data_IF_267395235038
#
_entry.id   IF_267395235038
#
_cell.length_a   1.000
_cell.length_b   1.000
_cell.length_c   1.000
_cell.angle_alpha   90.00
_cell.angle_beta   90.00
_cell.angle_gamma   90.00
#
_symmetry.space_group_name_H-M   'P 1'
#
loop_
_entity.id
_entity.type
_entity.pdbx_description
1 polymer ?
#
# COMPACT_ATOMS: atom_id res chain seq x y z
N UNK A 1 -16.23 35.65 33.42
CA UNK A 1 -16.86 34.80 33.26
C UNK A 1 -17.59 33.79 32.23
N UNK A 2 -17.24 33.50 31.08
CA UNK A 2 -18.18 33.46 29.66
C UNK A 2 -19.25 32.67 29.64
N UNK A 3 -20.28 33.40 29.28
CA UNK A 3 -21.28 33.20 29.11
C UNK A 3 -21.46 32.78 28.03
N UNK A 4 -21.59 31.20 27.52
CA UNK A 4 -21.74 30.74 26.67
C UNK A 4 -23.13 30.23 25.99
N UNK A 5 -23.36 31.52 25.36
CA UNK A 5 -24.83 31.51 24.61
C UNK A 5 -24.98 30.85 23.24
N UNK A 6 -24.55 29.20 23.76
CA UNK A 6 -25.28 28.28 22.83
C UNK A 6 -26.27 27.71 23.30
N UNK A 7 -27.29 27.30 22.31
CA UNK A 7 -28.73 27.49 22.29
C UNK A 7 -29.38 26.10 22.70
N UNK A 8 -29.03 25.64 23.61
CA UNK A 8 -28.90 24.17 24.18
C UNK A 8 -28.37 23.99 25.27
N UNK A 9 -29.32 23.97 26.80
CA UNK A 9 -29.43 24.05 28.06
C UNK A 9 -29.52 22.72 28.86
N UNK A 10 -28.79 22.41 29.68
CA UNK A 10 -29.30 21.24 30.13
C UNK A 10 -29.51 21.38 31.38
N UNK A 11 -30.61 21.26 32.13
CA UNK A 11 -30.99 21.50 33.67
C UNK A 11 -30.09 20.82 34.68
N UNK A 12 -29.58 21.64 35.36
CA UNK A 12 -28.98 21.06 36.91
C UNK A 12 -30.02 21.36 37.72
N UNK A 13 -29.51 21.40 39.37
CA UNK A 13 -30.18 21.91 40.41
C UNK A 13 -30.71 22.91 39.84
N UNK A 14 -32.20 23.14 41.08
CA UNK A 14 -33.31 24.20 40.85
C UNK A 14 -33.14 25.28 39.80
N UNK A 15 -31.92 26.02 40.04
CA UNK A 15 -31.87 27.20 39.25
C UNK A 15 -30.17 27.83 38.48
N UNK A 16 -29.91 26.36 38.63
CA UNK A 16 -28.08 26.31 37.70
C UNK A 16 -28.21 25.45 36.74
N UNK A 17 -27.60 26.32 35.43
CA UNK A 17 -27.78 25.31 33.60
C UNK A 17 -26.58 25.44 33.44
N UNK A 18 -26.04 24.38 32.78
CA UNK A 18 -24.81 24.19 32.43
C UNK A 18 -24.85 23.92 30.39
N UNK A 19 -23.92 24.66 29.94
CA UNK A 19 -23.90 24.32 28.93
C UNK A 19 -23.43 22.75 27.80
N UNK A 20 -24.05 22.53 26.88
CA UNK A 20 -23.53 21.16 26.40
C UNK A 20 -22.21 20.83 26.27
N UNK A 21 -21.13 21.95 25.61
CA UNK A 21 -19.73 22.56 25.69
C UNK A 21 -19.14 21.70 27.08
N UNK A 22 -19.61 21.69 28.32
CA UNK A 22 -18.97 21.41 29.45
C UNK A 22 -19.29 19.83 29.82
N UNK A 23 -20.02 18.99 28.83
CA UNK A 23 -20.26 17.68 28.99
C UNK A 23 -19.78 16.66 27.84
N UNK A 24 -19.13 15.64 27.54
CA UNK A 24 -18.96 14.54 26.41
C UNK A 24 -20.03 14.56 25.87
N UNK A 25 -19.78 14.56 24.16
CA UNK A 25 -20.51 14.07 23.58
C UNK A 25 -21.52 12.93 23.89
N UNK A 26 -20.97 12.09 24.11
CA UNK A 26 -21.36 10.71 24.47
C UNK A 26 -22.14 10.96 25.98
N UNK A 27 -22.01 11.81 26.91
CA UNK A 27 -22.81 11.79 27.62
C UNK A 27 -24.31 12.56 27.67
N UNK A 28 -24.09 13.07 26.12
CA UNK A 28 -25.84 13.90 25.92
C UNK A 28 -26.60 13.47 25.01
N UNK A 29 -27.62 13.14 25.35
CA UNK A 29 -28.72 11.86 25.14
C UNK A 29 -29.60 13.59 23.62
N UNK A 30 -29.53 12.81 22.03
CA UNK A 30 -30.04 13.27 21.34
C UNK A 30 -30.91 12.86 20.29
N UNK A 31 -31.34 11.32 20.88
CA UNK A 31 -31.87 10.37 20.11
C UNK A 31 -32.32 9.77 21.13
N UNK A 32 -33.60 9.38 21.04
CA UNK A 32 -34.67 8.52 21.44
C UNK A 32 -34.92 7.40 20.45
N UNK A 33 -35.08 6.51 20.66
CA UNK A 33 -35.20 4.71 20.00
C UNK A 33 -36.88 4.04 20.82
N UNK A 34 -37.34 3.78 19.65
CA UNK A 34 -38.89 3.14 19.75
C UNK A 34 -38.68 1.95 19.00
N UNK A 35 -39.01 0.54 19.41
CA UNK A 35 -39.22 -0.14 18.67
C UNK A 35 -40.78 0.06 18.15
N UNK A 36 -41.01 -0.54 17.00
CA UNK A 36 -42.58 -0.16 16.61
C UNK A 36 -42.98 -2.08 16.16
N UNK A 37 -43.69 -2.60 17.15
CA UNK A 37 -44.35 -3.87 17.24
C UNK A 37 -44.82 -4.19 15.78
N UNK A 38 -45.24 -3.31 14.68
CA UNK A 38 -46.08 -3.46 13.91
C UNK A 38 -44.98 -3.74 12.44
N UNK A 39 -43.96 -2.88 12.75
CA UNK A 39 -42.75 -2.94 11.20
C UNK A 39 -41.42 -3.94 11.68
N UNK A 40 -41.44 -4.35 12.92
CA UNK A 40 -40.58 -5.16 13.43
C UNK A 40 -38.84 -4.55 13.15
N UNK A 41 -39.36 -2.92 13.02
CA UNK A 41 -38.05 -2.01 13.01
C UNK A 41 -37.99 -1.07 14.27
N UNK A 42 -36.62 -0.69 14.48
CA UNK A 42 -36.22 0.19 15.53
C UNK A 42 -36.33 1.94 15.04
N UNK A 43 -37.43 2.49 15.44
CA UNK A 43 -37.38 3.90 14.68
C UNK A 43 -36.44 4.96 15.71
N UNK A 44 -35.74 5.49 15.37
CA UNK A 44 -35.32 6.25 15.48
C UNK A 44 -34.92 7.80 15.45
N UNK A 45 -35.59 8.66 16.91
CA UNK A 45 -35.75 10.10 16.19
C UNK A 45 -35.15 10.63 17.21
N UNK A 46 -34.68 12.16 16.48
CA UNK A 46 -34.26 12.96 17.17
C UNK A 46 -35.08 13.32 18.11
N UNK A 47 -34.47 14.09 19.29
CA UNK A 47 -34.93 14.95 20.55
C UNK A 47 -34.97 16.28 20.56
N UNK A 48 -36.31 17.46 20.24
CA UNK A 48 -36.22 18.58 20.44
C UNK A 48 -35.31 19.17 21.44
N UNK A 49 -35.19 18.44 22.58
CA UNK A 49 -34.71 19.07 23.87
C UNK A 49 -33.00 18.37 24.61
N UNK A 50 -31.80 18.16 24.06
CA UNK A 50 -31.28 16.99 24.52
C UNK A 50 -30.85 17.27 26.36
N UNK A 51 -30.57 16.01 26.62
CA UNK A 51 -30.86 15.85 28.15
C UNK A 51 -29.83 15.33 28.62
N UNK A 52 -29.05 15.14 29.66
CA UNK A 52 -27.42 14.61 30.09
C UNK A 52 -28.50 13.07 30.17
N UNK A 53 -26.99 12.13 30.40
CA UNK A 53 -27.80 10.53 30.90
C UNK A 53 -27.87 10.74 32.05
N UNK A 54 -28.63 9.90 32.73
CA UNK A 54 -28.78 9.72 34.80
C UNK A 54 -27.29 9.62 35.06
N UNK A 55 -27.45 10.44 35.86
CA UNK A 55 -25.82 10.57 36.89
C UNK A 55 -24.51 11.09 36.06
N UNK A 56 -24.40 11.53 34.72
CA UNK A 56 -23.69 11.94 34.18
C UNK A 56 -22.91 13.60 34.91
N UNK A 57 -22.25 13.97 34.93
CA UNK A 57 -21.45 15.01 35.68
C UNK A 57 -20.26 15.92 34.47
N UNK A 58 -20.60 17.24 33.98
CA UNK A 58 -19.57 18.05 33.46
C UNK A 58 -18.16 17.81 33.84
N UNK A 59 -17.91 17.36 32.46
CA UNK A 59 -16.25 16.85 32.90
C UNK A 59 -15.34 18.03 32.25
N UNK A 60 -15.68 19.09 31.12
CA UNK A 60 -15.39 19.84 30.26
C UNK A 60 -15.11 21.16 30.82
N UNK A 61 -14.42 21.71 31.72
CA UNK A 61 -14.12 23.15 32.32
C UNK A 61 -13.02 23.73 31.42
N UNK A 62 -13.09 25.08 31.30
CA UNK A 62 -12.22 26.02 30.60
C UNK A 62 -10.76 26.06 31.67
N UNK A 63 -9.88 26.53 30.71
CA UNK A 63 -8.67 26.53 31.53
C UNK A 63 -7.92 25.23 32.35
N UNK A 64 -8.83 23.94 32.58
CA UNK A 64 -8.40 22.87 33.22
C UNK A 64 -8.03 22.28 31.77
N UNK A 65 -6.64 21.50 31.84
CA UNK A 65 -5.77 20.47 30.81
C UNK A 65 -6.59 19.46 30.85
N UNK A 66 -6.59 18.99 29.13
CA UNK A 66 -7.47 17.97 28.53
C UNK A 66 -7.61 16.49 28.89
N UNK A 67 -6.76 16.48 29.70
CA UNK A 67 -6.26 14.89 30.57
C UNK A 67 -7.28 15.12 31.82
N UNK A 68 -7.46 16.18 32.36
CA UNK A 68 -8.34 15.87 33.09
C UNK A 68 -10.29 16.06 32.54
N UNK A 69 -10.31 16.54 31.44
CA UNK A 69 -11.17 16.55 31.03
C UNK A 69 -12.34 15.40 29.94
N UNK A 70 -11.30 14.58 29.80
CA UNK A 70 -11.79 13.43 28.82
C UNK A 70 -11.79 11.86 29.04
N UNK A 71 -12.88 11.46 29.02
CA UNK A 71 -12.84 9.88 29.49
C UNK A 71 -11.83 9.26 29.21
N UNK A 72 -10.80 8.63 30.14
CA UNK A 72 -9.86 7.73 30.18
C UNK A 72 -8.94 7.39 28.98
N UNK A 73 -8.22 7.65 28.75
CA UNK A 73 -7.22 6.70 27.66
C UNK A 73 -6.73 5.90 28.11
N UNK A 74 -7.75 4.92 28.12
CA UNK A 74 -7.27 3.61 28.28
C UNK A 74 -5.68 2.82 28.53
N UNK A 75 -5.24 2.51 29.29
CA UNK A 75 -4.03 1.88 28.76
C UNK A 75 -3.95 0.84 27.72
N UNK A 76 -3.91 0.66 26.95
CA UNK A 76 -3.68 -0.61 25.87
C UNK A 76 -2.66 -1.53 26.26
N UNK A 77 -3.82 -2.84 26.96
CA UNK A 77 -3.00 -3.76 27.36
C UNK A 77 -1.53 -3.97 26.34
N UNK A 78 -0.19 -4.60 27.13
CA UNK A 78 1.16 -4.40 26.57
C UNK A 78 0.70 -5.33 24.88
N UNK A 79 0.11 -6.21 25.29
CA UNK A 79 -0.18 -7.32 24.18
C UNK A 79 -0.89 -6.75 22.68
N UNK A 80 -2.12 -6.25 23.28
CA UNK A 80 -2.67 -5.57 21.83
C UNK A 80 -2.10 -4.62 21.49
N UNK A 81 -1.12 -3.63 21.76
CA UNK A 81 -0.39 -2.68 21.17
C UNK A 81 0.91 -3.66 20.24
N UNK A 82 1.31 -4.57 21.08
CA UNK A 82 2.23 -5.69 19.76
C UNK A 82 1.46 -6.58 18.94
N UNK A 83 0.56 -6.54 19.29
CA UNK A 83 -0.39 -7.39 17.63
C UNK A 83 -0.42 -6.14 16.76
N UNK A 84 -0.91 -5.15 17.51
CA UNK A 84 -1.17 -3.80 16.39
C UNK A 84 -0.05 -3.63 15.94
N UNK A 85 1.45 -3.27 16.47
CA UNK A 85 2.45 -3.11 15.70
C UNK A 85 3.01 -4.11 14.57
N UNK A 86 2.71 -5.47 14.73
CA UNK A 86 2.87 -6.91 14.34
C UNK A 86 1.86 -6.74 13.18
N UNK A 87 0.83 -6.46 13.42
CA UNK A 87 -0.01 -6.17 11.97
C UNK A 87 0.39 -5.45 11.12
N UNK A 88 0.28 -4.07 11.34
CA UNK A 88 1.08 -2.98 10.90
C UNK A 88 2.35 -3.23 9.95
N UNK A 89 3.51 -4.14 10.89
CA UNK A 89 4.43 -4.35 9.90
C UNK A 89 4.37 -5.32 8.70
N UNK A 90 3.32 -6.25 8.97
CA UNK A 90 2.78 -7.53 7.89
C UNK A 90 2.65 -6.24 6.87
N UNK A 91 1.33 -5.61 7.18
CA UNK A 91 0.83 -4.85 5.78
C UNK A 91 1.85 -4.48 5.30
N UNK A 92 2.47 -3.42 5.82
CA UNK A 92 3.52 -3.07 5.50
C UNK A 92 4.41 -3.62 4.28
N UNK A 93 5.11 -5.05 4.80
CA UNK A 93 5.87 -5.64 4.19
C UNK A 93 5.05 -6.55 2.74
N UNK A 94 3.83 -6.46 2.90
CA UNK A 94 2.84 -6.79 1.78
C UNK A 94 2.71 -5.86 0.69
N UNK A 95 2.70 -4.23 0.95
CA UNK A 95 2.69 -3.50 0.29
C UNK A 95 3.92 -3.02 -0.55
N UNK A 96 4.56 -3.05 0.35
CA UNK A 96 6.40 -3.20 -0.05
C UNK A 96 6.48 -4.22 -1.73
N UNK A 97 5.53 -5.15 -1.09
CA UNK A 97 6.54 -6.29 -1.41
C UNK A 97 5.70 -6.01 -3.47
N UNK A 98 4.04 -6.03 -3.07
CA UNK A 98 3.51 -5.90 -4.32
C UNK A 98 3.81 -4.52 -4.91
N UNK A 99 4.33 -3.41 -4.44
CA UNK A 99 5.05 -2.23 -5.28
C UNK A 99 6.42 -2.58 -5.82
N UNK A 100 7.44 -3.38 -5.41
CA UNK A 100 8.09 -3.77 -6.08
C UNK A 100 8.27 -5.11 -6.77
N UNK A 101 7.36 -5.76 -6.78
CA UNK A 101 7.04 -6.65 -7.99
C UNK A 101 6.60 -6.16 -8.81
N UNK A 102 5.38 -4.79 -8.95
CA UNK A 102 5.07 -4.20 -10.12
C UNK A 102 6.02 -3.56 -10.77
N UNK A 103 6.88 -2.60 -10.02
CA UNK A 103 8.65 -1.81 -10.66
C UNK A 103 8.84 -3.04 -11.61
N UNK A 104 9.35 -4.09 -10.70
CA UNK A 104 10.35 -5.07 -11.17
C UNK A 104 9.92 -5.55 -13.09
N UNK A 105 8.11 -5.65 -13.04
CA UNK A 105 7.66 -5.98 -13.60
C UNK A 105 7.71 -4.67 -15.26
N UNK A 106 7.18 -3.69 -15.05
CA UNK A 106 7.55 -2.38 -15.41
C UNK A 106 8.43 -2.37 -16.09
N UNK A 107 9.50 -2.84 -15.35
CA UNK A 107 11.11 -2.41 -15.59
C UNK A 107 11.61 -3.02 -16.34
N UNK A 108 11.38 -4.73 -16.63
CA UNK A 108 11.65 -5.55 -17.10
C UNK A 108 10.83 -6.00 -18.59
N UNK A 109 9.56 -5.34 -18.74
CA UNK A 109 8.92 -5.50 -19.25
C UNK A 109 9.70 -4.72 -20.95
N UNK A 110 9.21 -5.74 -22.20
CA UNK A 110 10.24 -5.56 -23.56
C UNK A 110 8.59 -5.02 -24.20
N UNK A 111 8.23 -4.02 -25.11
CA UNK A 111 7.02 -3.92 -25.78
C UNK A 111 7.42 -3.88 -27.19
N UNK A 112 8.92 -4.10 -27.67
CA UNK A 112 9.19 -3.62 -28.74
C UNK A 112 10.57 -3.77 -29.06
N UNK A 113 10.66 -4.66 -30.49
CA UNK A 113 12.19 -4.87 -30.60
C UNK A 113 13.02 -3.69 -30.19
N UNK A 114 12.69 -2.11 -30.93
CA UNK A 114 13.46 -0.99 -30.23
C UNK A 114 13.99 -1.14 -29.05
N UNK A 115 13.00 -1.32 -27.96
CA UNK A 115 12.94 -0.85 -26.22
C UNK A 115 14.12 -2.09 -26.19
N UNK A 116 14.43 -3.49 -26.63
CA UNK A 116 15.07 -4.39 -26.71
C UNK A 116 16.63 -3.66 -26.85
N UNK A 117 16.36 -3.91 -28.03
CA UNK A 117 18.11 -3.04 -28.22
C UNK A 117 18.32 -1.58 -27.59
N UNK A 118 17.84 -1.08 -27.29
CA UNK A 118 18.23 0.13 -26.49
C UNK A 118 18.65 -0.26 -24.92
N UNK A 119 18.12 -1.25 -24.31
CA UNK A 119 18.15 -2.17 -23.23
C UNK A 119 19.71 -2.61 -22.95
N UNK A 120 19.67 -3.34 -23.91
CA UNK A 120 20.98 -3.90 -24.91
C UNK A 120 21.88 -3.16 -24.52
N UNK A 121 22.27 -1.75 -25.15
CA UNK A 121 23.33 -0.70 -25.38
C UNK A 121 23.04 -0.55 -23.81
N UNK A 122 22.11 -0.10 -23.30
CA UNK A 122 22.42 0.17 -21.56
C UNK A 122 23.24 -0.44 -20.39
N UNK A 123 22.88 -1.85 -21.16
CA UNK A 123 23.58 -2.48 -19.80
C UNK A 123 24.95 -2.87 -20.10
N UNK A 124 25.73 -3.26 -19.15
CA UNK A 124 26.95 -3.39 -19.16
C UNK A 124 27.10 -4.53 -18.98
N UNK A 125 27.32 -5.26 -20.42
CA UNK A 125 27.57 -6.45 -20.57
C UNK A 125 29.08 -7.04 -19.82
N UNK A 126 29.48 -8.31 -19.84
CA UNK A 126 30.89 -8.61 -19.76
C UNK A 126 31.83 -8.54 -20.62
N UNK A 127 32.80 -8.43 -21.13
CA UNK A 127 33.76 -8.67 -21.82
C UNK A 127 33.86 -9.92 -22.37
N UNK A 128 33.33 -11.07 -22.28
CA UNK A 128 32.81 -11.96 -22.61
C UNK A 128 31.98 -12.46 -24.12
N UNK A 129 31.27 -11.35 -23.99
CA UNK A 129 29.68 -11.34 -25.21
C UNK A 129 30.46 -9.67 -25.86
N UNK A 130 30.76 -10.26 -27.18
CA UNK A 130 30.87 -9.29 -28.29
C UNK A 130 29.17 -8.87 -28.89
N UNK A 131 28.34 -7.66 -28.94
CA UNK A 131 27.22 -7.72 -29.28
C UNK A 131 27.12 -6.32 -30.34
N UNK A 132 26.20 -7.07 -31.61
CA UNK A 132 25.84 -5.95 -32.52
C UNK A 132 24.40 -5.93 -32.62
N UNK A 133 24.30 -4.94 -32.36
CA UNK A 133 22.28 -4.80 -32.64
C UNK A 133 22.15 -4.43 -34.51
N UNK A 134 21.15 -4.87 -34.54
CA UNK A 134 21.12 -4.79 -36.58
C UNK A 134 19.48 -4.25 -36.56
N UNK A 135 19.19 -3.92 -37.83
CA UNK A 135 17.74 -3.56 -37.60
C UNK A 135 16.65 -4.56 -37.39
N UNK A 136 17.04 -6.09 -37.48
CA UNK A 136 16.16 -6.90 -37.36
C UNK A 136 16.16 -8.24 -36.09
N UNK A 137 17.32 -7.97 -35.82
CA UNK A 137 18.55 -8.65 -35.27
C UNK A 137 20.14 -8.44 -34.08
N UNK A 138 19.40 -9.02 -33.28
CA UNK A 138 20.53 -9.26 -32.44
C UNK A 138 21.76 -10.46 -32.17
N UNK A 139 22.85 -10.09 -32.60
CA UNK A 139 24.16 -11.03 -32.52
C UNK A 139 24.90 -10.78 -30.66
N UNK A 140 24.64 -11.78 -30.32
CA UNK A 140 25.63 -11.83 -29.29
C UNK A 140 26.37 -13.40 -29.49
N UNK A 141 28.12 -13.03 -29.64
CA UNK A 141 29.04 -13.72 -30.08
C UNK A 141 30.41 -13.84 -28.90
N UNK A 142 30.92 -14.71 -29.28
CA UNK A 142 31.87 -14.85 -28.17
C UNK A 142 33.37 -15.36 -29.63
N UNK A 143 34.63 -14.93 -29.68
CA UNK A 143 35.81 -14.95 -30.35
C UNK A 143 36.43 -16.31 -29.60
N UNK A 144 36.66 -17.01 -30.05
CA UNK A 144 38.73 -17.66 -29.65
C UNK A 144 39.86 -16.69 -30.09
N UNK A 145 40.32 -17.08 -29.03
CA UNK A 145 41.95 -16.28 -29.32
C UNK A 145 43.33 -17.43 -29.70
N UNK A 146 42.68 -18.30 -29.91
CA UNK A 146 43.35 -18.93 -30.99
C UNK A 146 43.87 -18.68 -32.58
N UNK A 147 44.63 -19.12 -32.98
CA UNK A 147 44.69 -18.68 -34.91
C UNK A 147 44.00 -19.68 -35.32
N UNK A 148 43.24 -19.57 -36.45
CA UNK A 148 42.45 -18.87 -37.03
C UNK A 148 41.41 -18.31 -36.11
N UNK A 149 41.08 -17.09 -35.29
CA UNK A 149 39.92 -16.47 -34.91
C UNK A 149 38.71 -17.23 -35.49
N UNK A 150 38.17 -17.58 -34.01
CA UNK A 150 36.49 -18.72 -34.80
C UNK A 150 35.55 -18.34 -33.86
N UNK A 151 34.44 -17.97 -34.34
CA UNK A 151 33.23 -17.88 -33.37
C UNK A 151 32.92 -19.16 -32.62
N UNK A 152 33.19 -19.39 -31.41
CA UNK A 152 33.38 -20.79 -30.14
C UNK A 152 31.60 -20.26 -29.70
N UNK A 153 31.02 -19.32 -29.66
CA UNK A 153 29.23 -19.11 -29.69
C UNK A 153 28.62 -18.15 -30.19
N UNK A 154 27.81 -18.02 -30.87
CA UNK A 154 26.63 -17.44 -31.06
C UNK A 154 25.38 -17.42 -31.25
N UNK A 155 24.62 -16.20 -30.68
CA UNK A 155 23.39 -16.06 -29.94
C UNK A 155 23.13 -15.48 -31.13
N UNK A 156 21.63 -15.53 -31.94
CA UNK A 156 21.15 -14.48 -32.41
C UNK A 156 19.42 -14.59 -31.58
N UNK A 157 19.27 -13.38 -31.68
CA UNK A 157 17.47 -12.81 -30.97
C UNK A 157 17.12 -11.92 -32.42
N UNK A 158 15.90 -12.37 -32.88
CA UNK A 158 15.56 -11.63 -34.07
C UNK A 158 14.28 -11.13 -33.53
N UNK A 159 13.76 -10.10 -34.33
CA UNK A 159 12.41 -9.64 -34.16
C UNK A 159 11.21 -9.72 -33.25
N UNK A 160 11.54 -11.37 -33.91
CA UNK A 160 9.84 -11.88 -33.50
C UNK A 160 10.54 -12.72 -31.82
N UNK A 161 11.35 -12.21 -31.20
CA UNK A 161 12.04 -12.86 -29.86
C UNK A 161 12.47 -14.15 -29.81
N UNK A 162 12.47 -14.99 -31.04
CA UNK A 162 13.22 -16.37 -31.73
C UNK A 162 14.62 -15.95 -30.74
N UNK A 163 15.35 -17.19 -30.52
CA UNK A 163 16.35 -16.89 -30.23
C UNK A 163 17.04 -18.40 -30.69
N UNK A 164 18.39 -18.11 -31.42
CA UNK A 164 18.90 -19.19 -32.02
C UNK A 164 20.32 -19.52 -31.65
N UNK A 165 20.81 -20.05 -30.97
CA UNK A 165 22.24 -20.52 -30.12
C UNK A 165 22.77 -21.31 -31.37
N UNK A 166 23.78 -21.33 -31.65
CA UNK A 166 24.52 -21.78 -32.30
C UNK A 166 25.96 -21.83 -31.30
N UNK A 167 26.58 -22.98 -31.80
CA UNK A 167 27.60 -23.80 -30.63
C UNK A 167 28.95 -24.39 -31.53
N UNK A 168 30.09 -24.17 -31.64
CA UNK A 168 30.81 -25.01 -32.08
C UNK A 168 31.41 -26.05 -31.03
N UNK A 169 30.99 -27.26 -31.53
CA UNK A 169 31.48 -28.49 -30.06
C UNK A 169 32.79 -29.13 -31.16
N UNK A 170 33.31 -29.37 -30.42
CA UNK A 170 34.80 -29.84 -30.60
C UNK A 170 35.19 -31.49 -31.02
N UNK A 171 33.84 -32.17 -30.96
CA UNK A 171 33.46 -33.33 -30.87
C UNK A 171 33.75 -33.91 -32.24
N UNK A 172 32.89 -33.17 -33.34
CA UNK A 172 32.69 -33.49 -34.54
C UNK A 172 31.63 -32.46 -35.32
N UNK A 173 32.02 -31.42 -36.93
CA UNK A 173 31.36 -30.72 -36.81
C UNK A 173 30.36 -30.41 -37.15
N UNK A 174 29.20 -30.26 -35.88
CA UNK A 174 28.10 -30.40 -35.70
C UNK A 174 27.49 -28.85 -35.49
N UNK A 175 26.99 -28.36 -35.99
CA UNK A 175 25.97 -27.06 -35.88
C UNK A 175 25.28 -27.30 -35.07
N UNK A 176 24.90 -27.36 -33.63
CA UNK A 176 23.72 -27.45 -32.97
C UNK A 176 22.74 -26.41 -33.17
N UNK A 177 21.55 -26.01 -33.62
CA UNK A 177 20.59 -24.96 -33.78
C UNK A 177 19.60 -25.39 -32.72
N UNK A 178 20.17 -24.65 -31.44
CA UNK A 178 18.60 -24.67 -30.41
C UNK A 178 17.57 -23.55 -30.59
N UNK A 179 16.67 -23.38 -30.81
CA UNK A 179 15.63 -23.33 -31.05
C UNK A 179 14.78 -23.10 -30.01
N UNK A 180 14.84 -21.57 -28.95
CA UNK A 180 13.82 -21.95 -27.85
C UNK A 180 12.71 -20.69 -28.50
N UNK A 181 11.23 -21.16 -28.31
CA UNK A 181 10.43 -20.60 -28.57
C UNK A 181 9.71 -20.20 -26.99
#
# INVERSE_FOLDING_TARGET
>A
MDICNSEKRLETYLHSRVCEKHSPAEAIITKKSSFDAKSGKMILTSLERPRLKKDSVPSIFPGCPDYYSTSVTLRVLPDKKRQRMESLNIDNAITKSLMEHSQYLTKNKINSFSELCDKVKELKLSKFWNVVCQDNDILFFNLSHDVPTEIVYLLVVNKELELKLFLKVFAYNLLMILSLR
#
